data_IF_473375649260
#
_entry.id   IF_473375649260
#
_cell.length_a   1.000
_cell.length_b   1.000
_cell.length_c   1.000
_cell.angle_alpha   90.00
_cell.angle_beta   90.00
_cell.angle_gamma   90.00
#
_symmetry.space_group_name_H-M   'P 1'
#
loop_
_entity.id
_entity.type
_entity.pdbx_description
1 polymer ?
#
# COMPACT_ATOMS: atom_id res chain seq x y z
N UNK A 1 -10.24 26.10 26.17
CA UNK A 1 -8.62 26.55 25.18
C UNK A 1 -8.11 26.97 26.52
N UNK A 2 -6.71 26.83 26.79
CA UNK A 2 -6.15 26.98 27.44
C UNK A 2 -5.79 28.54 27.43
N UNK A 3 -5.71 29.20 29.40
CA UNK A 3 -6.14 30.54 28.86
C UNK A 3 -4.36 31.02 28.69
N UNK A 4 -3.30 30.58 28.63
CA UNK A 4 -2.17 31.01 28.27
C UNK A 4 -2.06 30.73 26.80
N UNK A 5 -2.71 30.33 25.67
CA UNK A 5 -2.73 30.65 24.77
C UNK A 5 -3.57 31.44 24.15
N UNK A 6 -4.93 31.97 24.58
CA UNK A 6 -5.64 32.64 24.66
C UNK A 6 -5.28 34.53 24.53
N UNK A 7 -4.32 34.42 25.57
CA UNK A 7 -3.48 35.86 26.17
C UNK A 7 -2.26 35.76 25.31
N UNK A 8 -1.63 35.21 24.47
CA UNK A 8 -0.48 35.44 24.03
C UNK A 8 -0.91 36.00 22.71
N UNK A 9 -0.19 37.10 22.49
CA UNK A 9 -0.13 37.86 21.34
C UNK A 9 0.32 37.00 20.09
N UNK A 10 1.12 35.95 20.24
CA UNK A 10 2.05 35.08 19.18
C UNK A 10 1.07 34.37 18.46
N UNK A 11 -0.08 33.94 19.72
CA UNK A 11 -0.68 32.15 19.12
C UNK A 11 -2.03 33.31 18.69
N UNK A 12 -2.27 34.80 18.56
CA UNK A 12 -4.03 35.61 18.35
C UNK A 12 -3.87 35.30 16.60
N UNK A 13 -3.21 35.64 16.08
CA UNK A 13 -3.01 35.46 14.40
C UNK A 13 -3.42 34.26 14.06
N UNK A 14 -2.73 32.83 14.80
CA UNK A 14 -3.08 31.76 14.40
C UNK A 14 -4.48 30.93 14.45
N UNK A 15 -5.33 32.06 15.84
CA UNK A 15 -6.24 31.68 16.37
C UNK A 15 -8.09 31.86 15.18
N UNK A 16 -7.16 33.74 14.77
CA UNK A 16 -8.03 34.12 13.71
C UNK A 16 -7.94 33.41 12.39
N UNK A 17 -6.74 33.15 12.59
CA UNK A 17 -6.69 32.06 10.83
C UNK A 17 -7.30 30.72 10.72
N UNK A 18 -7.48 30.09 11.96
CA UNK A 18 -7.93 28.74 12.25
C UNK A 18 -9.23 29.11 12.34
N UNK A 19 -10.02 30.43 12.74
CA UNK A 19 -11.42 30.29 12.87
C UNK A 19 -12.11 31.16 11.52
N UNK A 20 -11.52 31.71 10.83
CA UNK A 20 -11.77 32.06 9.83
C UNK A 20 -11.70 30.92 8.32
N UNK A 21 -10.81 29.64 8.67
CA UNK A 21 -10.68 28.65 7.93
C UNK A 21 -11.89 27.90 8.40
N UNK A 22 -12.29 27.56 9.68
CA UNK A 22 -13.45 27.30 10.38
C UNK A 22 -14.57 27.41 9.75
N UNK A 23 -14.88 28.97 9.72
CA UNK A 23 -16.18 29.80 8.96
C UNK A 23 -16.46 29.35 7.62
N UNK A 24 -14.97 29.29 6.65
CA UNK A 24 -15.22 29.17 5.53
C UNK A 24 -15.87 27.94 4.69
N UNK A 25 -15.32 27.11 6.05
CA UNK A 25 -15.71 25.65 5.77
C UNK A 25 -16.76 25.34 6.36
N UNK A 26 -17.90 25.97 7.22
CA UNK A 26 -19.13 25.70 7.39
C UNK A 26 -20.11 26.64 6.71
N UNK A 27 -19.62 27.42 5.78
CA UNK A 27 -20.58 28.44 5.08
C UNK A 27 -20.66 27.86 3.47
N UNK A 28 -19.49 27.59 3.02
CA UNK A 28 -19.32 27.30 1.61
C UNK A 28 -19.41 25.34 1.29
N UNK A 29 -19.09 24.59 3.01
CA UNK A 29 -18.61 23.35 2.50
C UNK A 29 -17.29 22.83 1.96
N UNK A 30 -16.75 21.69 1.86
CA UNK A 30 -16.10 21.42 1.56
C UNK A 30 -15.72 21.27 0.15
N UNK A 31 -15.18 22.52 -0.44
CA UNK A 31 -14.53 22.64 -2.05
C UNK A 31 -13.15 22.17 -2.23
N UNK A 32 -12.74 22.00 -3.42
CA UNK A 32 -11.84 21.09 -4.04
C UNK A 32 -10.25 22.23 -3.70
N UNK A 33 -10.56 23.31 -2.95
CA UNK A 33 -9.77 24.32 -2.89
C UNK A 33 -9.63 24.23 -1.30
N UNK A 34 -10.30 23.38 -0.58
CA UNK A 34 -9.36 23.72 1.28
C UNK A 34 -8.26 22.45 1.14
N UNK A 35 -8.05 22.25 0.37
CA UNK A 35 -6.41 21.35 -0.07
C UNK A 35 -5.48 21.87 -0.15
N UNK A 36 -5.62 23.06 -0.18
CA UNK A 36 -4.38 24.31 -1.07
C UNK A 36 -4.24 24.94 0.49
N UNK A 37 -5.08 25.08 1.84
CA UNK A 37 -5.18 25.60 2.34
C UNK A 37 -4.09 24.99 3.69
N UNK A 38 -3.00 25.63 4.30
CA UNK A 38 -2.06 24.91 5.06
C UNK A 38 -3.34 24.38 6.51
N UNK A 39 -3.90 25.25 7.07
CA UNK A 39 -4.30 25.19 8.12
C UNK A 39 -5.92 24.30 7.93
N UNK A 40 -6.37 23.78 6.81
CA UNK A 40 -7.55 23.00 6.59
C UNK A 40 -6.83 21.60 5.86
N UNK A 41 -5.97 21.56 5.55
CA UNK A 41 -4.73 20.46 5.24
C UNK A 41 -5.19 19.22 6.34
N UNK A 42 -5.51 18.22 5.77
CA UNK A 42 -6.03 17.22 6.97
C UNK A 42 -4.01 16.85 7.24
N UNK A 43 -4.18 17.06 8.42
CA UNK A 43 -2.82 16.15 9.73
C UNK A 43 -2.82 14.70 9.02
N UNK A 44 -2.65 14.48 8.24
CA UNK A 44 -2.68 12.81 7.96
C UNK A 44 -1.35 12.59 9.16
N UNK A 45 -1.61 11.82 10.07
CA UNK A 45 -0.36 10.93 10.90
C UNK A 45 0.72 10.65 10.34
N UNK A 46 1.61 10.88 10.97
CA UNK A 46 3.57 10.83 10.72
C UNK A 46 3.21 9.35 9.66
N UNK A 47 2.74 8.46 10.24
CA UNK A 47 2.30 6.84 9.80
C UNK A 47 1.16 6.42 10.24
N UNK A 48 0.51 6.31 8.82
CA UNK A 48 -0.53 5.52 8.74
C UNK A 48 -0.13 3.54 8.00
N UNK A 49 -0.81 2.80 9.10
CA UNK A 49 -1.09 1.24 8.59
C UNK A 49 -2.14 1.22 7.62
N UNK A 50 -2.41 0.76 6.17
CA UNK A 50 -3.34 0.20 6.14
C UNK A 50 -3.91 -0.93 5.91
N UNK A 51 -5.02 -1.90 6.51
CA UNK A 51 -5.46 -2.70 5.88
C UNK A 51 -6.76 -2.64 4.86
N UNK A 52 -6.43 -3.51 3.36
CA UNK A 52 -7.19 -3.05 2.28
C UNK A 52 -7.77 -4.15 1.59
N UNK A 53 -8.95 -4.57 1.85
CA UNK A 53 -9.56 -5.82 1.48
C UNK A 53 -8.92 -7.09 2.21
N UNK A 54 -9.30 -8.55 1.61
CA UNK A 54 -8.61 -9.80 2.27
C UNK A 54 -10.09 -10.31 2.08
N UNK A 55 -9.87 -11.90 2.98
CA UNK A 55 -10.76 -12.46 3.39
C UNK A 55 -11.32 -12.65 4.48
N UNK A 56 -12.48 -12.45 4.71
CA UNK A 56 -13.40 -12.42 6.16
C UNK A 56 -14.89 -12.66 5.86
N UNK A 57 -15.25 -13.56 7.08
CA UNK A 57 -16.53 -14.02 6.91
C UNK A 57 -16.21 -15.03 5.89
N UNK A 58 -15.86 -15.93 5.12
CA UNK A 58 -15.72 -16.75 4.22
C UNK A 58 -15.83 -16.01 2.78
N UNK A 59 -15.93 -14.76 2.96
CA UNK A 59 -16.07 -14.21 1.85
C UNK A 59 -14.40 -13.04 1.28
N UNK A 60 -14.49 -12.43 0.28
CA UNK A 60 -13.33 -11.35 -0.17
C UNK A 60 -14.04 -10.08 0.75
N UNK A 61 -13.89 -9.28 1.11
CA UNK A 61 -13.80 -8.27 1.52
C UNK A 61 -13.67 -6.52 0.74
N UNK A 62 -14.35 -5.43 1.20
CA UNK A 62 -13.66 -4.04 0.34
C UNK A 62 -13.49 -3.34 1.49
N UNK A 63 -13.33 -3.85 2.89
CA UNK A 63 -13.07 -3.17 3.70
C UNK A 63 -11.36 -2.21 3.64
N UNK A 64 -11.67 -1.01 4.09
CA UNK A 64 -10.19 -0.71 4.13
C UNK A 64 -10.28 0.24 5.18
N UNK A 65 -9.50 -0.41 6.34
CA UNK A 65 -8.80 0.15 7.50
C UNK A 65 -7.71 1.09 7.67
N UNK A 66 -7.67 1.89 8.10
CA UNK A 66 -6.46 2.84 8.26
C UNK A 66 -6.17 3.01 9.70
N UNK A 67 -4.91 2.58 10.23
CA UNK A 67 -4.58 2.40 11.76
C UNK A 67 -3.09 3.70 12.25
N UNK A 68 -3.97 4.71 12.86
CA UNK A 68 -3.55 5.88 13.34
C UNK A 68 -2.16 5.15 14.23
N UNK A 69 -0.98 5.46 13.70
CA UNK A 69 -0.18 5.11 15.64
C UNK A 69 -0.29 6.02 16.26
N UNK A 70 -0.46 7.03 16.46
CA UNK A 70 -0.63 8.34 17.48
C UNK A 70 -1.80 7.90 18.37
N UNK A 71 -2.94 7.93 17.60
CA UNK A 71 -4.12 8.03 18.31
C UNK A 71 -4.55 6.36 18.64
N UNK A 72 -3.78 5.44 18.57
CA UNK A 72 -3.53 4.18 18.60
C UNK A 72 -4.78 3.17 18.12
N UNK A 73 -5.70 3.31 17.18
CA UNK A 73 -6.73 3.31 16.50
C UNK A 73 -7.03 2.69 15.40
N UNK A 74 -7.67 1.98 14.84
CA UNK A 74 -8.64 1.63 13.51
C UNK A 74 -9.51 2.43 13.45
N UNK A 75 -9.50 3.30 11.74
CA UNK A 75 -10.53 4.12 11.65
C UNK A 75 -10.95 3.36 10.05
N UNK A 76 -12.40 3.07 9.86
CA UNK A 76 -12.76 2.38 8.49
C UNK A 76 -12.76 3.44 7.78
N UNK A 77 -12.19 3.52 6.71
CA UNK A 77 -11.87 4.23 5.40
C UNK A 77 -12.44 3.96 3.93
N UNK A 78 -13.41 2.87 4.38
CA UNK A 78 -13.78 2.34 3.43
C UNK A 78 -14.70 3.04 2.04
N UNK A 79 -14.12 2.47 0.74
CA UNK A 79 -14.66 3.37 -0.36
C UNK A 79 -16.68 2.35 -0.57
N UNK A 80 -17.70 2.67 -0.40
CA UNK A 80 -18.63 1.84 -1.08
C UNK A 80 -18.50 1.21 -2.76
N UNK A 81 -18.20 1.87 -3.67
CA UNK A 81 -17.95 1.70 -5.07
C UNK A 81 -16.64 0.75 -5.28
N UNK A 82 -16.41 0.13 -4.18
CA UNK A 82 -15.13 -0.76 -4.74
C UNK A 82 -15.36 -2.05 -4.54
N UNK A 83 -15.33 -3.19 -5.86
CA UNK A 83 -15.48 -4.67 -5.65
C UNK A 83 -14.15 -5.32 -4.79
N UNK A 84 -15.19 -6.19 -3.60
CA UNK A 84 -14.04 -6.85 -2.81
C UNK A 84 -13.31 -7.97 -3.55
N UNK A 85 -12.08 -7.83 -2.89
CA UNK A 85 -10.75 -8.38 -2.85
C UNK A 85 -10.18 -9.19 -2.37
N UNK A 86 -9.48 -10.45 -2.62
CA UNK A 86 -8.52 -11.12 -1.57
C UNK A 86 -7.12 -11.48 -2.26
N UNK A 87 -6.58 -11.68 -1.29
CA UNK A 87 -4.69 -12.48 -2.24
C UNK A 87 -4.54 -11.86 -3.20
N UNK A 88 -4.47 -10.65 -2.76
CA UNK A 88 -3.48 -9.07 -3.83
C UNK A 88 -2.39 -8.99 -2.78
N UNK A 89 -1.44 -8.38 -4.02
CA UNK A 89 -0.55 -7.84 -3.34
C UNK A 89 -0.84 -6.41 -3.15
N UNK A 90 -0.27 -5.90 -2.34
CA UNK A 90 0.09 -4.39 -1.70
C UNK A 90 1.41 -3.55 -2.14
N UNK A 91 1.40 -2.39 -2.44
CA UNK A 91 2.74 -1.57 -1.92
C UNK A 91 2.20 -0.16 -2.17
N UNK A 92 2.66 0.44 -1.70
CA UNK A 92 3.28 2.03 -1.53
C UNK A 92 4.34 2.74 -2.36
N UNK A 93 3.89 3.20 -3.13
CA UNK A 93 4.86 4.25 -4.23
C UNK A 93 4.56 5.13 -4.22
N UNK A 94 5.13 6.59 -4.49
CA UNK A 94 4.68 8.24 -4.90
C UNK A 94 3.98 8.53 -4.13
N UNK A 95 3.08 8.38 -3.06
CA UNK A 95 1.75 9.02 -2.33
C UNK A 95 0.67 7.85 -2.71
N UNK A 96 0.55 6.27 -3.24
CA UNK A 96 -0.58 5.82 -4.01
C UNK A 96 -0.48 4.21 -2.88
N UNK A 97 -1.26 4.05 -2.97
CA UNK A 97 -1.42 2.42 -2.53
C UNK A 97 -1.88 1.54 -3.15
N UNK A 98 -1.05 0.57 -4.05
CA UNK A 98 -1.17 -0.18 -4.89
C UNK A 98 -1.63 -1.72 -4.68
N UNK A 99 -2.80 -2.02 -5.36
CA UNK A 99 -3.32 -3.04 -4.88
C UNK A 99 -3.27 -4.17 -6.47
N UNK A 100 -2.47 -4.82 -6.51
CA UNK A 100 -1.90 -5.90 -7.55
C UNK A 100 -3.03 -7.27 -7.70
N UNK A 101 -3.03 -7.64 -8.63
CA UNK A 101 -3.92 -8.86 -8.65
C UNK A 101 -4.75 -9.34 -7.76
N UNK A 102 -5.07 -10.70 -7.27
CA UNK A 102 -5.84 -11.17 -6.46
C UNK A 102 -7.33 -11.77 -7.11
N UNK A 103 -7.91 -11.44 -6.00
CA UNK A 103 -9.40 -12.51 -6.29
C UNK A 103 -10.34 -12.39 -5.90
N UNK A 104 -12.02 -12.88 -6.38
CA UNK A 104 -13.18 -12.11 -5.62
C UNK A 104 -14.01 -13.41 -5.22
N UNK A 105 -13.89 -14.48 -5.52
CA UNK A 105 -14.39 -16.02 -5.44
C UNK A 105 -14.67 -16.27 -6.57
N UNK A 106 -14.59 -15.54 -7.74
CA UNK A 106 -15.05 -16.35 -9.40
C UNK A 106 -13.86 -15.70 -10.01
N UNK A 107 -13.03 -14.70 -10.07
CA UNK A 107 -12.33 -14.38 -11.11
C UNK A 107 -10.72 -14.21 -10.39
N UNK A 108 -10.17 -14.28 -11.03
CA UNK A 108 -8.47 -14.06 -10.88
C UNK A 108 -8.29 -13.02 -11.87
N UNK A 109 -7.30 -11.76 -11.28
CA UNK A 109 -7.36 -10.66 -11.56
C UNK A 109 -5.68 -10.32 -12.06
N UNK A 110 -5.64 -9.87 -13.54
CA UNK A 110 -4.14 -9.01 -13.55
C UNK A 110 -4.65 -7.67 -13.28
N UNK A 111 -5.93 -6.94 -12.99
CA UNK A 111 -6.13 -5.90 -12.80
C UNK A 111 -5.25 -5.00 -11.86
N UNK A 112 -4.99 -4.11 -11.69
CA UNK A 112 -4.11 -3.24 -10.80
C UNK A 112 -4.74 -1.51 -10.32
N UNK A 113 -4.74 -1.03 -9.12
CA UNK A 113 -5.78 0.08 -8.74
C UNK A 113 -4.98 0.32 -8.25
N UNK A 114 -4.81 1.83 -7.95
CA UNK A 114 -4.00 3.06 -6.99
C UNK A 114 -5.09 3.47 -6.51
N UNK A 115 -4.79 3.56 -5.08
CA UNK A 115 -5.68 4.40 -3.82
C UNK A 115 -4.83 5.72 -3.47
N UNK A 116 -5.36 6.98 -3.72
CA UNK A 116 -5.06 8.06 -3.29
C UNK A 116 -5.75 8.44 -1.74
N UNK A 117 -4.97 7.86 -0.69
CA UNK A 117 -5.33 8.08 0.83
C UNK A 117 -5.91 9.62 0.96
N UNK A 118 -5.23 10.56 0.49
CA UNK A 118 -5.55 11.83 0.74
C UNK A 118 -6.79 12.38 0.28
N UNK A 119 -7.13 11.72 -0.59
CA UNK A 119 -8.44 12.22 -1.94
C UNK A 119 -9.69 11.00 -1.72
N UNK A 120 -9.08 10.09 -1.65
CA UNK A 120 -9.76 8.86 -1.17
C UNK A 120 -10.62 8.11 -2.26
N UNK A 121 -9.99 8.31 -3.31
CA UNK A 121 -10.25 8.23 -4.71
C UNK A 121 -9.38 6.52 -5.17
N UNK A 122 -9.98 5.72 -6.03
CA UNK A 122 -9.34 4.65 -6.58
C UNK A 122 -9.28 5.03 -8.18
N UNK A 123 -8.08 5.11 -8.60
CA UNK A 123 -7.80 4.66 -10.20
C UNK A 123 -7.50 3.41 -10.70
N UNK A 124 -8.09 3.29 -11.86
CA UNK A 124 -7.25 1.70 -12.37
C UNK A 124 -6.11 2.49 -13.16
N UNK A 125 -4.90 1.37 -12.94
CA UNK A 125 -3.82 1.49 -14.12
C UNK A 125 -3.80 0.35 -14.69
N UNK A 126 -2.36 0.70 -15.53
CA UNK A 126 -2.47 -0.66 -16.73
C UNK A 126 -2.45 -1.97 -15.90
N UNK A 127 -2.58 -2.85 -16.58
CA UNK A 127 -3.09 -4.25 -15.47
C UNK A 127 -1.89 -5.35 -16.27
N UNK A 128 -1.30 -6.01 -14.88
CA UNK A 128 -0.20 -6.98 -15.34
C UNK A 128 -0.45 -8.03 -16.81
N UNK A 129 0.59 -8.72 -17.19
CA UNK A 129 0.58 -9.87 -18.65
C UNK A 129 0.18 -10.80 -17.45
N UNK A 130 -0.13 -11.19 -16.52
CA UNK A 130 -1.00 -12.74 -15.96
C UNK A 130 -1.70 -12.30 -14.83
N UNK A 131 -2.65 -13.00 -14.93
CA UNK A 131 -3.47 -12.76 -13.42
C UNK A 131 -2.60 -13.53 -12.31
N UNK A 132 -2.67 -12.82 -10.91
CA UNK A 132 -2.09 -13.63 -10.20
C UNK A 132 -2.92 -13.26 -8.87
N UNK A 133 -3.31 -14.32 -7.86
CA UNK A 133 -3.63 -14.14 -6.35
C UNK A 133 -2.45 -14.40 -5.59
N UNK A 134 -2.16 -14.69 -4.79
CA UNK A 134 -0.70 -15.00 -3.54
C UNK A 134 0.14 -14.60 -4.30
N UNK A 135 0.24 -13.40 -4.95
CA UNK A 135 1.46 -12.53 -5.49
C UNK A 135 1.84 -12.11 -4.32
N UNK A 136 3.48 -12.03 -4.74
CA UNK A 136 4.74 -11.43 -4.38
C UNK A 136 4.61 -9.89 -4.68
N UNK A 137 4.79 -9.17 -3.70
CA UNK A 137 4.83 -7.28 -4.36
C UNK A 137 5.95 -6.86 -3.46
N UNK A 138 6.92 -6.04 -4.24
CA UNK A 138 7.73 -4.96 -3.50
C UNK A 138 7.86 -4.43 -4.38
N UNK A 139 8.25 -3.21 -3.54
CA UNK A 139 9.01 -1.79 -4.56
C UNK A 139 10.48 -1.81 -4.48
N UNK A 140 11.23 -1.51 -5.02
CA UNK A 140 12.48 -1.03 -5.64
C UNK A 140 12.75 -0.07 -6.62
N UNK A 141 13.79 1.01 -6.51
CA UNK A 141 14.13 2.01 -7.14
C UNK A 141 12.86 3.02 -8.01
N UNK A 142 11.78 2.67 -7.21
CA UNK A 142 10.70 3.24 -8.13
C UNK A 142 10.08 2.34 -8.86
N UNK A 143 10.39 1.54 -9.05
CA UNK A 143 9.53 0.46 -9.90
C UNK A 143 9.00 -0.75 -8.81
N UNK A 144 7.32 -0.70 -8.93
CA UNK A 144 6.73 -2.68 -8.37
C UNK A 144 7.15 -3.07 -8.99
N UNK A 145 7.61 -4.52 -7.91
CA UNK A 145 7.47 -5.74 -8.29
C UNK A 145 6.41 -6.64 -8.20
N UNK A 146 6.29 -7.38 -9.38
CA UNK A 146 4.73 -8.27 -9.06
C UNK A 146 5.55 -9.94 -9.36
N UNK A 147 5.57 -10.54 -8.46
CA UNK A 147 6.69 -12.28 -8.19
C UNK A 147 5.47 -13.10 -8.44
N UNK A 148 5.50 -14.18 -8.98
CA UNK A 148 4.51 -15.69 -8.94
C UNK A 148 3.30 -15.42 -8.69
N UNK A 149 2.88 -16.35 -7.72
CA UNK A 149 1.09 -16.27 -7.60
C UNK A 149 0.52 -17.47 -7.99
N UNK A 150 -0.79 -17.35 -8.08
CA UNK A 150 -1.42 -18.23 -8.71
C UNK A 150 -2.61 -17.62 -9.93
N UNK A 151 -2.72 -18.40 -11.24
CA UNK A 151 -3.63 -17.33 -12.32
C UNK A 151 -4.93 -17.96 -12.27
N UNK A 152 -4.83 -19.37 -11.47
CA UNK A 152 -6.48 -19.48 -11.43
C UNK A 152 -6.35 -21.18 -11.64
N UNK A 153 -4.93 -21.65 -12.42
CA UNK A 153 -4.19 -23.09 -12.80
C UNK A 153 -3.17 -23.30 -12.53
N UNK A 154 -2.03 -22.83 -12.32
CA UNK A 154 -1.25 -22.91 -12.00
C UNK A 154 0.03 -22.04 -11.11
N UNK A 155 0.81 -22.49 -10.36
CA UNK A 155 1.24 -21.50 -10.03
C UNK A 155 2.71 -20.80 -10.32
N UNK A 156 2.57 -19.59 -10.31
CA UNK A 156 3.85 -19.02 -11.66
C UNK A 156 4.77 -19.21 -11.00
N UNK A 157 6.26 -18.80 -12.01
CA UNK A 157 7.24 -18.32 -11.51
C UNK A 157 7.78 -16.97 -12.03
N UNK A 158 7.16 -16.49 -12.97
CA UNK A 158 7.16 -15.32 -14.04
C UNK A 158 7.03 -13.91 -13.21
N UNK A 159 7.75 -12.86 -13.21
CA UNK A 159 7.84 -12.01 -12.43
C UNK A 159 7.43 -10.81 -13.87
N UNK A 160 6.96 -9.66 -13.34
CA UNK A 160 6.63 -8.38 -13.47
C UNK A 160 7.31 -6.97 -13.15
N UNK A 161 7.75 -5.93 -13.96
CA UNK A 161 7.89 -4.94 -12.98
C UNK A 161 7.17 -3.49 -13.77
N UNK A 162 6.72 -2.83 -12.48
CA UNK A 162 5.45 -1.60 -12.93
C UNK A 162 6.44 -0.50 -12.85
N UNK A 163 6.43 0.55 -14.23
CA UNK A 163 6.84 1.56 -14.31
C UNK A 163 5.32 2.70 -14.18
N UNK A 164 5.64 3.44 -12.87
CA UNK A 164 4.68 4.89 -12.66
C UNK A 164 4.54 5.41 -13.99
N UNK A 165 5.61 5.82 -14.05
CA UNK A 165 5.59 7.49 -15.17
C UNK A 165 5.32 6.87 -16.72
N UNK A 166 5.27 5.46 -16.70
CA UNK A 166 4.85 5.37 -18.37
C UNK A 166 3.91 4.51 -18.49
N UNK A 167 3.23 4.00 -16.81
CA UNK A 167 1.73 3.19 -16.47
C UNK A 167 1.89 1.88 -17.53
N UNK A 168 3.60 1.21 -17.56
CA UNK A 168 3.42 0.11 -18.17
C UNK A 168 4.15 -0.68 -17.02
N UNK A 169 3.79 -2.09 -17.29
CA UNK A 169 4.15 -3.36 -16.85
C UNK A 169 5.64 -3.91 -17.90
N UNK A 170 6.24 -4.94 -17.39
CA UNK A 170 7.50 -4.90 -18.72
C UNK A 170 7.86 -6.65 -17.69
N UNK A 171 7.68 -7.77 -18.33
CA UNK A 171 7.89 -8.88 -17.82
C UNK A 171 9.80 -9.17 -17.44
N UNK A 172 10.20 -9.51 -16.39
CA UNK A 172 11.48 -9.63 -16.05
C UNK A 172 11.82 -10.84 -16.15
N UNK A 173 13.22 -11.11 -16.13
CA UNK A 173 13.66 -12.86 -15.64
C UNK A 173 12.92 -13.33 -14.67
N UNK A 174 12.44 -14.72 -14.88
CA UNK A 174 11.44 -15.89 -13.66
C UNK A 174 12.17 -15.96 -12.98
N UNK A 175 11.35 -16.03 -12.07
CA UNK A 175 11.96 -17.40 -10.39
C UNK A 175 12.82 -18.19 -11.15
N UNK A 176 13.61 -19.13 -10.69
CA UNK A 176 13.81 -20.67 -10.74
C UNK A 176 12.40 -21.72 -10.41
N UNK A 177 11.71 -21.16 -9.54
CA UNK A 177 11.10 -22.66 -9.20
C UNK A 177 9.67 -21.59 -9.28
N UNK A 178 8.06 -22.40 -9.13
CA UNK A 178 6.99 -21.47 -9.31
C UNK A 178 6.77 -21.35 -8.09
N UNK A 179 6.25 -20.50 -7.52
CA UNK A 179 6.02 -19.55 -5.79
C UNK A 179 4.44 -19.22 -6.02
N UNK A 180 3.66 -19.53 -4.77
CA UNK A 180 2.52 -18.59 -4.69
C UNK A 180 2.99 -18.38 -3.50
N UNK A 181 1.93 -17.11 -2.54
CA UNK A 181 1.90 -17.06 -0.94
C UNK A 181 3.41 -16.47 -0.35
N UNK A 182 4.35 -16.29 -1.84
CA UNK A 182 5.69 -15.70 -0.96
C UNK A 182 5.72 -14.86 -0.60
N UNK A 183 6.36 -13.77 0.40
CA UNK A 183 6.26 -12.33 0.54
C UNK A 183 7.60 -11.94 0.50
N UNK A 184 7.76 -10.89 -0.20
CA UNK A 184 9.34 -10.32 -0.47
C UNK A 184 9.31 -9.12 -0.02
N UNK A 185 10.71 -8.75 0.19
CA UNK A 185 10.97 -7.37 1.02
C UNK A 185 12.23 -6.58 0.63
N UNK A 186 12.69 -5.23 0.23
CA UNK A 186 13.33 -4.98 -0.42
C UNK A 186 14.44 -4.48 0.76
N UNK A 187 15.58 -5.35 1.22
CA UNK A 187 16.29 -5.25 2.44
C UNK A 187 17.36 -4.00 1.82
N UNK A 188 17.16 -2.45 2.71
CA UNK A 188 18.03 -1.28 2.14
C UNK A 188 19.36 -1.18 1.03
N UNK A 189 18.97 -0.65 0.26
CA UNK A 189 20.00 -0.62 -1.07
C UNK A 189 20.97 0.46 0.06
N UNK A 190 22.09 0.06 0.39
CA UNK A 190 22.97 1.20 0.79
C UNK A 190 23.74 1.45 -0.68
N UNK A 191 23.37 2.51 -1.13
CA UNK A 191 23.96 3.35 -1.79
C UNK A 191 25.17 3.45 -1.31
N UNK A 192 26.17 2.64 -1.97
CA UNK A 192 27.79 3.21 -2.05
C UNK A 192 28.05 3.20 -3.03
N UNK A 193 28.79 4.71 -3.24
CA UNK A 193 29.19 5.17 -4.63
C UNK A 193 29.86 4.09 -5.79
N UNK A 194 29.90 4.26 -7.38
CA UNK A 194 29.81 3.60 -8.11
C UNK A 194 30.38 1.86 -7.87
N UNK A 195 29.93 0.46 -7.82
CA UNK A 195 30.28 -0.36 -7.85
C UNK A 195 29.09 -1.07 -7.62
N UNK A 196 28.40 -1.91 -8.24
CA UNK A 196 27.27 -3.33 -7.71
C UNK A 196 26.36 -3.21 -7.03
N UNK A 197 25.01 -2.60 -7.28
CA UNK A 197 23.95 -2.58 -6.38
C UNK A 197 24.06 -4.29 -5.90
N UNK A 198 24.10 -5.06 -5.14
CA UNK A 198 24.07 -6.18 -4.67
C UNK A 198 22.24 -5.77 -3.99
N UNK A 199 21.41 -6.40 -4.73
CA UNK A 199 20.07 -6.64 -4.32
C UNK A 199 19.41 -8.17 -3.21
N UNK A 200 19.60 -7.72 -2.34
CA UNK A 200 18.94 -9.33 -1.62
C UNK A 200 17.23 -8.89 -1.71
N UNK A 201 16.95 -9.68 -2.27
CA UNK A 201 15.58 -10.01 -1.87
C UNK A 201 15.18 -11.03 -1.13
N UNK A 202 14.46 -10.95 0.02
CA UNK A 202 14.32 -11.76 1.33
C UNK A 202 12.91 -12.52 1.22
N UNK A 203 12.71 -13.67 0.85
CA UNK A 203 11.78 -13.95 0.98
C UNK A 203 11.16 -14.89 2.13
N UNK A 204 10.21 -14.16 2.87
CA UNK A 204 9.45 -14.35 4.17
C UNK A 204 8.58 -16.20 3.76
N UNK A 205 8.58 -17.18 4.30
CA UNK A 205 8.07 -18.21 3.61
C UNK A 205 7.10 -18.46 4.97
N UNK A 206 5.62 -18.14 5.48
CA UNK A 206 4.82 -18.61 6.06
C UNK A 206 4.93 -20.01 6.15
N UNK A 207 5.53 -20.76 7.08
CA UNK A 207 5.29 -22.34 7.56
C UNK A 207 4.15 -22.29 7.91
N UNK A 208 2.94 -22.83 7.37
CA UNK A 208 2.33 -23.74 8.62
C UNK A 208 2.32 -24.73 9.16
N UNK A 209 2.63 -24.70 10.36
CA UNK A 209 2.77 -26.25 11.01
C UNK A 209 1.56 -26.78 12.00
N UNK A 210 1.74 -27.75 11.91
CA UNK A 210 0.69 -28.62 11.72
C UNK A 210 0.24 -28.74 13.27
N UNK A 211 0.75 -28.12 14.01
CA UNK A 211 0.66 -27.90 15.75
C UNK A 211 0.03 -26.34 16.09
N UNK A 212 -0.81 -25.39 15.15
CA UNK A 212 -1.07 -24.31 15.42
C UNK A 212 -0.26 -23.30 15.80
N UNK A 213 0.95 -22.95 15.85
CA UNK A 213 1.76 -21.74 16.47
C UNK A 213 2.51 -20.80 14.91
N UNK A 214 2.02 -19.65 14.84
CA UNK A 214 2.53 -19.00 13.68
C UNK A 214 3.84 -18.35 14.61
N UNK A 215 4.99 -18.89 13.69
CA UNK A 215 6.12 -18.15 14.16
C UNK A 215 6.87 -17.30 13.01
N UNK A 216 7.33 -16.08 12.51
CA UNK A 216 8.43 -15.94 11.56
C UNK A 216 9.66 -16.48 11.69
N UNK A 217 10.05 -17.06 10.40
CA UNK A 217 11.22 -17.48 10.11
C UNK A 217 11.43 -16.55 9.24
N UNK A 218 13.08 -15.90 9.13
CA UNK A 218 13.77 -15.11 8.99
C UNK A 218 15.18 -16.34 7.91
N UNK A 219 15.32 -16.63 6.64
CA UNK A 219 15.82 -17.32 5.81
C UNK A 219 16.74 -16.29 5.16
N UNK A 220 17.90 -16.32 5.82
CA UNK A 220 19.02 -15.67 5.09
C UNK A 220 19.81 -16.76 4.34
N UNK A 221 20.18 -16.62 2.78
CA UNK A 221 20.88 -17.17 2.29
C UNK A 221 22.11 -16.68 2.41
N UNK A 222 23.28 -16.48 2.44
CA UNK A 222 24.58 -16.30 2.51
C UNK A 222 24.94 -17.01 1.46
N UNK A 223 25.28 -16.66 0.45
CA UNK A 223 26.24 -17.60 -0.80
C UNK A 223 27.69 -16.65 -0.43
N UNK A 224 28.56 -17.42 0.34
CA UNK A 224 29.88 -17.39 -0.09
C UNK A 224 29.92 -17.69 -1.42
N UNK A 225 30.59 -17.21 -2.21
CA UNK A 225 31.98 -17.15 -3.36
C UNK A 225 31.60 -15.73 -3.58
#
# INVERSE_FOLDING_TARGET
>A
MNDYVKDSEECKPVIINALKAMYDLNMNGPSNSDFTNPLTRPRLPYAILFAIGGWSGGSPTNAIEAYDARADRWVNVTCEEESPRAYHGAAYLKGYVYIIGGFDSVDYFNSVKRFDPVKKTWHQVAPMHSRRCYVSVTVLSNFIYAMGGFDGYVRLNTAERYEPETNQWTLIAPMHEQRSDASATTLYGKVRPPGKAEITLCFLRWIENRSGGIHPAILTSSSND
#
